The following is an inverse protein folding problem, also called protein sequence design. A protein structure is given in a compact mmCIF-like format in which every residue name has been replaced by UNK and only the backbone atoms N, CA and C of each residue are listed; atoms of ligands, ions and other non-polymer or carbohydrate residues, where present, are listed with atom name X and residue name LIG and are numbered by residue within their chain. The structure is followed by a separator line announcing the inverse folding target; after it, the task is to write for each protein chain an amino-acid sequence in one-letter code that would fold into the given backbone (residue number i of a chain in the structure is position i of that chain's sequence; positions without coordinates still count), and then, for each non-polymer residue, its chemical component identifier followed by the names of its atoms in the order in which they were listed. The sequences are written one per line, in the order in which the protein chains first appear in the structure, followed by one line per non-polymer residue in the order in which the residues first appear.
data_IF_030974792892
#
_entry.id   IF_030974792892
#
_cell.length_a   1.000
_cell.length_b   1.000
_cell.length_c   1.000
_cell.angle_alpha   90.00
_cell.angle_beta   90.00
_cell.angle_gamma   90.00
#
_symmetry.space_group_name_H-M   'P 1'
#
loop_
_entity.id
_entity.type
_entity.pdbx_description
1 polymer ?
#
# COMPACT_ATOMS: atom_id res chain seq x y z
N UNK A 1 0.01 13.60 13.21
CA UNK A 1 -0.22 12.71 12.34
C UNK A 1 0.04 11.17 13.20
N UNK A 2 -1.42 10.28 12.84
CA UNK A 2 -0.79 9.36 13.57
C UNK A 2 0.02 8.14 12.45
N UNK A 3 0.96 7.51 12.77
CA UNK A 3 1.52 7.15 11.71
C UNK A 3 0.93 5.88 11.04
N UNK A 4 -0.06 5.28 11.26
CA UNK A 4 -1.35 4.17 10.72
C UNK A 4 -1.41 4.77 9.60
N UNK A 5 -1.83 6.36 9.33
CA UNK A 5 -2.35 6.53 8.09
C UNK A 5 -1.44 6.91 7.33
N UNK A 6 -0.24 6.58 7.05
CA UNK A 6 0.81 7.03 6.37
C UNK A 6 1.23 5.42 5.63
N UNK A 7 0.01 4.81 5.78
CA UNK A 7 0.37 3.35 4.96
C UNK A 7 -1.02 2.75 4.38
N UNK A 8 -0.94 1.96 3.99
CA UNK A 8 -2.19 1.60 3.35
C UNK A 8 -2.34 0.40 4.46
N UNK A 9 -3.80 -0.10 4.39
CA UNK A 9 -4.67 -0.76 5.44
C UNK A 9 -4.14 -2.11 4.64
N UNK A 10 -4.82 -3.36 5.46
CA UNK A 10 -4.12 -4.42 5.27
C UNK A 10 -5.35 -5.05 4.30
N UNK A 11 -6.67 -4.20 4.21
CA UNK A 11 -7.75 -4.77 3.09
C UNK A 11 -6.99 -4.16 1.53
N UNK A 12 -6.77 -2.76 1.86
CA UNK A 12 -6.10 -2.49 0.56
C UNK A 12 -4.71 -2.89 -0.08
N UNK A 13 -3.51 -3.41 0.75
CA UNK A 13 -2.85 -4.74 0.23
C UNK A 13 -3.33 -5.82 -0.10
N UNK A 14 -4.10 -6.11 0.65
CA UNK A 14 -4.61 -7.88 0.45
C UNK A 14 -5.53 -7.81 -1.18
N UNK A 15 -6.32 -6.14 -1.49
CA UNK A 15 -6.57 -6.22 -2.90
C UNK A 15 -5.49 -5.65 -4.07
N UNK A 16 -4.81 -5.17 -3.56
CA UNK A 16 -3.26 -5.31 -4.43
C UNK A 16 -2.99 -6.77 -4.90
N UNK A 17 -2.71 -7.39 -4.21
CA UNK A 17 -2.39 -9.16 -4.19
C UNK A 17 -2.87 -9.78 -5.57
N UNK A 18 -4.41 -9.61 -4.96
CA UNK A 18 -5.62 -10.04 -6.17
C UNK A 18 -5.77 -9.19 -7.28
N UNK A 19 -5.17 -8.21 -7.31
CA UNK A 19 -4.62 -7.89 -8.51
C UNK A 19 -3.25 -8.43 -9.32
N UNK A 20 -2.90 -9.49 -8.50
CA UNK A 20 -1.46 -9.90 -8.79
C UNK A 20 -0.55 -8.84 -8.95
N UNK A 21 -0.44 -7.56 -7.94
CA UNK A 21 0.70 -6.91 -7.66
C UNK A 21 1.34 -7.84 -6.76
N UNK A 22 2.71 -7.82 -6.95
CA UNK A 22 3.81 -8.39 -5.99
C UNK A 22 4.16 -7.24 -4.97
N UNK A 23 4.14 -7.65 -3.64
CA UNK A 23 4.00 -6.97 -2.50
C UNK A 23 5.71 -7.03 -1.43
N UNK A 24 6.14 -8.04 -2.06
CA UNK A 24 7.56 -8.54 -1.32
C UNK A 24 8.69 -7.75 -1.08
N UNK A 25 8.04 -6.49 -1.91
CA UNK A 25 9.04 -5.06 -1.90
C UNK A 25 8.81 -3.84 -1.25
N UNK A 26 7.54 -4.41 -0.47
CA UNK A 26 7.00 -3.70 1.03
C UNK A 26 7.84 -3.14 2.14
N UNK A 27 8.13 -1.76 2.35
CA UNK A 27 9.49 -1.49 3.54
C UNK A 27 8.50 -2.05 4.68
N UNK A 28 7.62 -1.92 4.94
CA UNK A 28 6.92 -2.29 6.42
C UNK A 28 6.15 -3.49 6.33
N UNK A 29 5.42 -3.38 7.69
CA UNK A 29 4.31 -4.73 7.95
C UNK A 29 3.60 -4.55 8.78
N UNK A 30 1.97 -5.06 8.50
CA UNK A 30 1.54 -4.76 9.68
C UNK A 30 1.46 -6.37 9.92
N UNK A 31 1.73 -6.15 11.60
CA UNK A 31 2.07 -8.01 12.33
C UNK A 31 1.02 -7.60 13.79
N UNK A 32 0.92 -9.23 13.93
CA UNK A 32 0.17 -9.45 15.32
C UNK A 32 0.34 -10.84 15.91
N UNK A 33 0.77 -10.67 16.99
CA UNK A 33 0.58 -11.84 17.63
C UNK A 33 -0.74 -12.75 17.75
N UNK A 34 -0.66 -14.08 17.30
CA UNK A 34 -2.03 -15.02 16.81
C UNK A 34 -1.54 -15.81 17.70
N UNK A 35 -2.58 -16.10 18.21
CA UNK A 35 -2.64 -17.82 19.29
C UNK A 35 -3.10 -18.73 18.38
N UNK A 36 -1.77 -19.43 18.94
CA UNK A 36 -1.64 -20.84 18.18
C UNK A 36 -2.38 -21.72 18.45
N UNK A 37 -2.56 -22.08 20.14
CA UNK A 37 -3.46 -23.06 20.98
C UNK A 37 -5.03 -22.50 21.64
N UNK A 38 -5.72 -23.26 21.82
CA UNK A 38 -6.57 -22.80 22.61
C UNK A 38 -6.69 -22.75 23.87
N UNK A 39 -6.02 -23.27 24.99
CA UNK A 39 -5.88 -23.71 25.44
C UNK A 39 -4.80 -22.34 26.53
N UNK A 40 -5.65 -21.56 26.94
CA UNK A 40 -5.13 -20.76 27.36
C UNK A 40 -5.24 -20.13 28.79
N UNK A 41 -4.48 -19.12 29.00
CA UNK A 41 -5.06 -18.70 30.15
C UNK A 41 -3.65 -18.43 30.76
N UNK A 42 -3.58 -17.38 30.46
CA UNK A 42 -2.90 -16.71 31.56
C UNK A 42 -2.45 -15.62 31.20
N UNK A 43 -2.20 -14.70 31.72
CA UNK A 43 -2.67 -13.89 32.79
C UNK A 43 -1.56 -12.40 32.25
N UNK A 44 -0.42 -13.63 31.63
CA UNK A 44 0.61 -12.33 31.50
C UNK A 44 1.05 -11.69 29.90
N UNK A 45 -0.46 -11.64 28.94
CA UNK A 45 -1.00 -11.22 28.25
C UNK A 45 -0.74 -9.68 28.07
N UNK A 46 0.36 -9.05 27.10
CA UNK A 46 0.46 -7.88 26.65
C UNK A 46 -1.28 -7.33 26.47
N UNK A 47 -1.87 -6.40 26.91
CA UNK A 47 -3.00 -6.16 26.76
C UNK A 47 -2.66 -5.93 24.82
N UNK A 48 -1.94 -5.48 24.33
CA UNK A 48 -1.67 -5.04 23.00
C UNK A 48 -1.44 -6.66 21.53
N UNK A 49 -1.05 -7.83 22.27
CA UNK A 49 -1.04 -8.96 21.99
C UNK A 49 -2.34 -9.03 21.05
N UNK A 50 -2.02 -9.48 19.66
CA UNK A 50 -3.59 -9.52 18.73
C UNK A 50 -3.85 -8.58 18.12
N UNK A 51 -3.48 -7.30 18.66
CA UNK A 51 -3.65 -6.51 17.97
C UNK A 51 -2.82 -6.10 16.66
N UNK A 52 -2.81 -5.72 15.54
CA UNK A 52 -1.77 -5.31 14.63
C UNK A 52 -1.53 -3.58 14.80
N UNK A 53 -0.26 -4.12 14.61
CA UNK A 53 0.63 -2.96 14.73
C UNK A 53 1.71 -2.65 13.74
N UNK A 54 2.27 -1.96 13.01
CA UNK A 54 3.35 -1.57 12.11
C UNK A 54 4.87 -1.82 12.73
N UNK A 55 5.47 -2.29 11.90
CA UNK A 55 7.29 -2.83 12.14
C UNK A 55 7.78 -2.69 10.64
N UNK A 56 8.72 -2.63 11.06
CA UNK A 56 10.23 -2.56 9.97
C UNK A 56 10.39 -4.08 9.47
N UNK A 57 10.05 -4.83 10.64
CA UNK A 57 10.16 -6.55 10.36
C UNK A 57 9.39 -7.28 10.61
N UNK A 58 9.48 -8.50 9.73
CA UNK A 58 8.12 -9.03 9.74
C UNK A 58 8.69 -10.46 11.10
N UNK A 59 9.54 -10.29 11.50
CA UNK A 59 9.87 -11.15 12.71
C UNK A 59 10.14 -10.63 14.28
N UNK A 60 9.36 -11.22 15.21
CA UNK A 60 9.65 -11.30 16.20
C UNK A 60 9.37 -12.23 17.16
N UNK A 61 10.09 -11.71 18.59
CA UNK A 61 10.11 -13.22 19.62
C UNK A 61 8.90 -12.96 20.21
N UNK A 62 8.10 -14.13 19.95
CA UNK A 62 7.17 -14.47 20.71
C UNK A 62 6.89 -15.61 21.84
N UNK A 63 5.52 -16.06 22.96
CA UNK A 63 5.69 -16.89 24.01
C UNK A 63 5.63 -18.24 22.63
N UNK A 64 5.68 -19.07 23.39
CA UNK A 64 5.56 -20.61 22.30
C UNK A 64 4.47 -20.77 22.10
N UNK A 65 2.99 -20.47 22.77
CA UNK A 65 1.96 -20.73 22.34
C UNK A 65 1.75 -19.67 21.17
N UNK A 66 2.13 -18.79 20.62
CA UNK A 66 1.77 -17.91 19.68
C UNK A 66 2.76 -17.46 18.29
N UNK A 67 2.10 -17.36 17.13
CA UNK A 67 2.82 -17.19 15.95
C UNK A 67 2.49 -15.61 16.20
N UNK A 68 3.54 -15.44 14.67
CA UNK A 68 3.09 -13.62 14.28
C UNK A 68 2.84 -13.99 13.01
N UNK A 69 1.90 -13.26 12.64
CA UNK A 69 0.92 -12.69 11.57
C UNK A 69 1.56 -11.63 10.66
N UNK A 70 1.54 -11.89 10.10
CA UNK A 70 2.51 -10.38 8.99
C UNK A 70 1.60 -10.23 7.77
N UNK A 71 1.54 -8.91 6.97
CA UNK A 71 1.13 -8.58 6.35
C UNK A 71 1.68 -7.39 5.85
N UNK A 72 2.16 -7.56 4.48
CA UNK A 72 3.16 -6.34 3.98
C UNK A 72 2.47 -5.29 3.87
N UNK A 73 3.28 -3.73 3.89
CA UNK A 73 2.48 -2.55 4.02
C UNK A 73 2.98 -1.58 2.94
N UNK A 74 2.60 -1.05 2.04
CA UNK A 74 2.80 0.28 1.22
C UNK A 74 3.06 1.45 1.92
N UNK A 75 4.16 2.08 2.07
CA UNK A 75 4.66 3.74 2.33
C UNK A 75 3.82 4.52 0.98
N UNK A 76 3.50 5.75 1.17
CA UNK A 76 3.53 6.58 -0.63
C UNK A 76 4.84 6.46 -1.53
N UNK A 77 6.35 6.09 -0.52
CA UNK A 77 7.63 6.26 -1.37
C UNK A 77 7.73 4.66 -1.61
N UNK A 78 7.04 3.53 -1.29
CA UNK A 78 7.14 1.87 -2.08
C UNK A 78 6.05 2.46 -3.30
N UNK A 79 5.02 3.14 -3.37
CA UNK A 79 4.00 3.24 -3.99
C UNK A 79 4.40 4.00 -5.01
N UNK A 80 5.16 4.85 -5.00
CA UNK A 80 5.88 5.67 -5.93
C UNK A 80 7.28 4.65 -6.72
N UNK A 81 7.49 3.74 -6.06
CA UNK A 81 8.69 2.93 -6.16
C UNK A 81 8.04 1.97 -7.39
N UNK A 82 6.92 1.59 -6.89
CA UNK A 82 6.05 0.46 -7.63
C UNK A 82 5.58 0.80 -8.48
N UNK A 83 5.28 2.06 -8.80
CA UNK A 83 4.75 2.38 -10.00
C UNK A 83 5.31 2.62 -10.98
N UNK A 84 5.18 2.43 -12.60
CA UNK A 84 5.92 2.62 -13.29
C UNK A 84 6.32 4.11 -13.59
N UNK A 85 7.76 4.23 -14.15
CA UNK A 85 8.03 5.95 -14.41
C UNK A 85 7.31 6.05 -15.39
N UNK A 86 6.78 5.75 -16.30
CA UNK A 86 6.21 6.40 -17.18
C UNK A 86 4.88 5.26 -18.22
N UNK A 87 4.22 5.98 -18.41
CA UNK A 87 3.30 5.15 -19.52
C UNK A 87 3.99 4.46 -20.84
N UNK A 88 3.94 3.54 -21.46
CA UNK A 88 4.19 2.68 -22.85
C UNK A 88 3.08 3.44 -23.43
N UNK A 89 2.87 4.65 -23.51
CA UNK A 89 1.85 4.48 -24.82
C UNK A 89 2.73 5.72 -25.93
N UNK A 90 1.91 5.88 -27.02
CA UNK A 90 2.99 6.71 -28.14
C UNK A 90 3.52 7.80 -27.74
N UNK A 91 3.17 7.99 -26.64
CA UNK A 91 3.15 9.55 -26.38
C UNK A 91 4.37 9.32 -25.12
N UNK A 92 5.40 9.90 -25.74
CA UNK A 92 6.63 10.52 -24.92
C UNK A 92 6.86 11.16 -23.83
N UNK A 93 7.36 10.64 -22.49
CA UNK A 93 7.59 11.19 -21.17
C UNK A 93 6.60 11.41 -20.40
N UNK A 94 5.43 10.51 -20.09
CA UNK A 94 4.74 10.94 -18.89
C UNK A 94 5.40 10.77 -17.85
N UNK A 95 5.31 11.54 -16.50
CA UNK A 95 5.40 11.19 -15.70
C UNK A 95 4.73 11.58 -14.64
N UNK A 96 4.40 10.44 -13.40
CA UNK A 96 3.49 10.83 -12.27
C UNK A 96 3.83 11.85 -11.65
N UNK A 97 2.40 13.02 -11.28
CA UNK A 97 2.38 13.84 -10.72
C UNK A 97 1.32 14.00 -9.84
N UNK A 98 1.43 14.70 -8.42
CA UNK A 98 0.68 14.94 -7.48
C UNK A 98 -0.12 16.05 -7.52
N UNK A 99 -1.47 16.57 -7.50
CA UNK A 99 -1.90 17.54 -7.41
C UNK A 99 -2.78 17.75 -6.40
N UNK A 100 -2.93 18.68 -5.99
CA UNK A 100 -3.84 18.75 -4.52
C UNK A 100 -4.58 20.08 -5.15
N UNK A 101 -6.19 19.98 -5.13
CA UNK A 101 -6.78 20.92 -5.67
C UNK A 101 -6.95 21.66 -4.33
N UNK A 102 -7.06 23.16 -4.09
CA UNK A 102 -6.81 24.22 -3.13
C UNK A 102 -8.28 24.73 -3.10
N UNK A 103 -9.58 23.83 -3.00
CA UNK A 103 -11.10 24.19 -2.44
C UNK A 103 -11.44 24.02 -1.09
N UNK A 104 -12.06 24.04 -0.50
CA UNK A 104 -12.31 23.79 1.05
C UNK A 104 -11.93 23.06 1.75
N UNK A 105 -12.13 21.62 0.91
CA UNK A 105 -11.36 20.34 1.09
C UNK A 105 -10.24 19.61 0.10
N UNK A 106 -8.97 19.91 0.66
CA UNK A 106 -7.83 19.03 -0.12
C UNK A 106 -8.25 17.81 -0.84
N UNK A 107 -8.46 17.65 -1.64
CA UNK A 107 -8.56 16.74 -2.57
C UNK A 107 -7.69 16.37 -3.20
N UNK A 108 -6.83 15.00 -3.16
CA UNK A 108 -5.33 14.90 -3.77
C UNK A 108 -5.76 14.05 -5.03
N UNK A 109 -4.69 14.60 -5.91
CA UNK A 109 -4.86 14.02 -7.46
C UNK A 109 -3.49 13.15 -7.39
N UNK A 110 -3.47 11.86 -8.07
CA UNK A 110 -2.36 11.39 -8.51
C UNK A 110 -2.73 10.72 -9.92
N UNK A 111 -1.68 10.93 -11.00
CA UNK A 111 -2.03 10.80 -11.96
C UNK A 111 -0.69 11.07 -13.24
N UNK A 112 -0.63 10.08 -14.18
CA UNK A 112 0.68 10.60 -15.11
C UNK A 112 0.27 12.14 -15.82
N UNK A 113 1.16 12.78 -15.83
CA UNK A 113 0.93 13.91 -16.86
C UNK A 113 1.88 13.65 -18.07
N UNK A 114 1.70 14.02 -19.86
CA UNK A 114 2.23 13.69 -20.83
C UNK A 114 2.31 15.57 -21.38
N UNK A 115 2.91 15.60 -22.24
CA UNK A 115 2.91 16.97 -23.39
C UNK A 115 1.91 17.79 -23.39
N UNK A 116 1.77 19.31 -22.68
CA UNK A 116 0.61 19.82 -23.00
C UNK A 116 0.07 19.80 -21.99
N UNK A 117 0.01 19.28 -20.79
CA UNK A 117 -0.40 19.29 -19.58
C UNK A 117 -1.50 18.32 -19.53
N UNK A 118 -2.07 17.68 -20.67
CA UNK A 118 -2.46 15.83 -20.75
C UNK A 118 -2.53 14.91 -19.31
N UNK A 119 -3.42 14.48 -18.93
CA UNK A 119 -3.45 13.87 -17.67
C UNK A 119 -3.80 12.30 -18.63
N UNK A 120 -3.45 11.25 -17.55
CA UNK A 120 -4.05 10.10 -17.94
C UNK A 120 -4.16 9.26 -16.76
N UNK A 121 -4.97 8.59 -16.19
CA UNK A 121 -5.26 7.29 -15.07
C UNK A 121 -5.73 8.47 -13.65
N UNK A 122 -6.10 10.14 -14.03
CA UNK A 122 -6.22 10.45 -12.87
C UNK A 122 -6.90 9.58 -11.62
N UNK A 123 -6.34 9.63 -10.62
CA UNK A 123 -6.87 9.12 -9.30
C UNK A 123 -7.17 9.94 -8.05
N UNK A 124 -8.06 10.28 -7.35
CA UNK A 124 -8.20 10.99 -6.13
C UNK A 124 -8.30 10.28 -4.58
N UNK A 125 -7.99 11.06 -4.01
CA UNK A 125 -8.16 10.11 -2.32
C UNK A 125 -7.88 11.44 -1.77
N UNK A 126 -8.25 11.42 -0.26
CA UNK A 126 -8.43 12.11 0.69
C UNK A 126 -6.27 12.24 1.34
N UNK A 127 -5.74 11.40 1.18
CA UNK A 127 -4.69 11.38 1.33
C UNK A 127 -3.64 10.60 0.33
N UNK A 128 -2.11 11.61 0.17
CA UNK A 128 -1.46 10.96 -1.01
C UNK A 128 -1.44 9.54 -1.10
N UNK A 129 -1.04 8.78 -0.04
CA UNK A 129 -1.23 7.03 -0.04
C UNK A 129 -2.64 6.98 -0.52
N UNK A 130 -3.31 6.84 -0.32
CA UNK A 130 -4.64 6.62 -1.14
C UNK A 130 -4.82 6.77 -2.60
N UNK A 131 -4.69 8.45 -2.89
CA UNK A 131 -4.74 8.38 -4.49
C UNK A 131 -3.33 7.68 -5.15
N UNK A 132 -2.16 7.42 -4.63
CA UNK A 132 -1.21 6.70 -5.46
C UNK A 132 -1.46 5.02 -5.08
N UNK A 133 -2.52 4.58 -4.16
CA UNK A 133 -3.11 3.29 -3.99
C UNK A 133 -4.10 2.94 -5.16
N UNK A 134 -4.84 4.22 -5.75
CA UNK A 134 -6.17 4.28 -6.63
C UNK A 134 -5.32 3.79 -8.03
N UNK A 135 -4.16 4.63 -7.92
CA UNK A 135 -3.42 4.76 -9.35
C UNK A 135 -2.89 3.27 -9.40
N UNK A 136 -1.91 3.07 -8.44
CA UNK A 136 -1.75 1.43 -8.66
C UNK A 136 -2.45 0.36 -9.28
N UNK A 137 -3.93 0.87 -8.41
CA UNK A 137 -4.96 0.23 -8.51
C UNK A 137 -5.22 0.43 -10.25
N UNK A 138 -5.55 1.19 -10.80
CA UNK A 138 -5.68 1.35 -12.11
C UNK A 138 -4.95 0.96 -12.91
N UNK A 139 -3.18 1.19 -13.66
CA UNK A 139 -1.98 0.94 -13.57
C UNK A 139 -2.58 -0.94 -13.74
N UNK A 140 -2.94 -1.30 -12.67
CA UNK A 140 -2.75 -3.00 -12.39
C UNK A 140 -3.71 -3.70 -13.24
N UNK A 141 -5.01 -2.43 -13.63
CA UNK A 141 -6.13 -3.48 -14.36
C UNK A 141 -5.89 -2.62 -15.56
N UNK A 142 -5.38 -1.77 -16.14
CA UNK A 142 -5.47 -1.26 -17.22
C UNK A 142 -3.94 -1.02 -18.31
N UNK A 143 -2.93 -1.45 -17.54
CA UNK A 143 -1.47 -1.64 -17.86
C UNK A 143 -0.52 -3.03 -17.70
N UNK A 144 -1.22 -3.77 -17.01
CA UNK A 144 -0.57 -5.38 -16.33
C UNK A 144 0.79 -5.17 -16.71
N UNK A 145 1.23 -4.96 -18.03
CA UNK A 145 2.24 -5.57 -18.09
C UNK A 145 3.60 -5.04 -17.64
N UNK A 146 3.45 -3.82 -17.31
CA UNK A 146 4.31 -2.88 -17.14
C UNK A 146 4.37 -2.78 -15.41
N UNK A 147 3.43 -3.60 -14.55
CA UNK A 147 3.80 -3.95 -13.51
C UNK A 147 4.41 -5.59 -13.25
N UNK A 148 4.81 -6.04 -14.21
CA UNK A 148 4.84 -7.43 -14.58
C UNK A 148 3.61 -8.17 -14.52
N UNK A 149 2.76 -8.18 -14.54
CA UNK A 149 1.34 -9.16 -13.77
C UNK A 149 1.28 -10.07 -15.02
N UNK A 150 1.04 -11.16 -15.30
CA UNK A 150 1.22 -12.12 -15.96
C UNK A 150 -0.29 -12.18 -15.85
N UNK A 151 -1.06 -12.26 -17.65
CA UNK A 151 -2.27 -12.20 -18.03
C UNK A 151 -3.14 -13.92 -17.36
#
# INVERSE_FOLDING_TARGET
MKIEKQVLSIEQMKHLQELGVDTSDASMYWVRAKRITGEQKNNCIDMDMGKWKLSLSKSMVLPAAWALESVPTYTAGDLFRKLPSSLKSDYLNSCIAIHTDGCDEPLISALYEYEYNNTIGKQVGDTIEEALYNLLCWVAINCKELLGIKK
#
